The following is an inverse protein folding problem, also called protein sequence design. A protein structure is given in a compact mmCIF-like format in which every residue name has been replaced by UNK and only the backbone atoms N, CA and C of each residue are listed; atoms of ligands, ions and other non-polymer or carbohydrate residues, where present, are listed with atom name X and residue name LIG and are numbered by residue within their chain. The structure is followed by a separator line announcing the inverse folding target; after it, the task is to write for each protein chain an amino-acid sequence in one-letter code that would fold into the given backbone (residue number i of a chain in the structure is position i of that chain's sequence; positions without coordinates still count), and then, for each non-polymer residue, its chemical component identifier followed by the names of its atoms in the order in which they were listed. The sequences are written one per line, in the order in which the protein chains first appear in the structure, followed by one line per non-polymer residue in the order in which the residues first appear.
data_IF_649064221511
#
_entry.id   IF_649064221511
#
_cell.length_a   1.000
_cell.length_b   1.000
_cell.length_c   1.000
_cell.angle_alpha   90.00
_cell.angle_beta   90.00
_cell.angle_gamma   90.00
#
_symmetry.space_group_name_H-M   'P 1'
#
loop_
_entity.id
_entity.type
_entity.pdbx_description
1 polymer ?
#
# COMPACT_ATOMS: atom_id res chain seq x y z
N UNK A 1 19.23 53.17 -41.37
CA UNK A 1 19.25 51.85 -41.02
C UNK A 1 19.72 51.06 -39.82
N UNK A 2 18.56 51.25 -39.20
CA UNK A 2 19.02 50.81 -37.53
C UNK A 2 18.54 49.24 -37.55
N UNK A 3 19.81 48.02 -37.66
CA UNK A 3 19.61 46.59 -37.25
C UNK A 3 19.01 46.70 -35.62
N UNK A 4 18.05 46.38 -35.53
CA UNK A 4 17.33 46.08 -34.21
C UNK A 4 17.75 44.54 -33.77
N UNK A 5 18.76 44.60 -32.72
CA UNK A 5 18.83 43.33 -32.27
C UNK A 5 17.77 41.89 -31.77
N UNK A 6 17.70 41.47 -32.44
CA UNK A 6 16.34 40.25 -31.25
C UNK A 6 17.31 39.51 -30.43
N UNK A 7 17.44 40.34 -29.09
CA UNK A 7 17.05 39.57 -27.76
C UNK A 7 16.36 38.41 -27.88
N UNK A 8 16.43 37.20 -28.33
CA UNK A 8 16.31 36.03 -27.46
C UNK A 8 16.19 35.96 -26.13
N UNK A 9 15.28 36.45 -25.60
CA UNK A 9 14.93 35.42 -23.89
C UNK A 9 14.78 34.24 -23.79
N UNK A 10 16.41 33.59 -23.35
CA UNK A 10 16.00 32.44 -23.10
C UNK A 10 14.69 31.80 -22.17
N UNK A 11 13.42 31.86 -22.18
CA UNK A 11 12.48 31.50 -21.78
C UNK A 11 12.61 30.42 -20.76
N UNK A 12 13.14 30.49 -19.38
CA UNK A 12 12.96 29.64 -18.71
C UNK A 12 12.28 30.53 -17.82
N UNK A 13 10.34 30.01 -18.05
CA UNK A 13 9.34 30.63 -17.64
C UNK A 13 8.01 30.49 -18.48
N UNK A 14 7.90 29.87 -19.17
CA UNK A 14 6.42 29.70 -19.75
C UNK A 14 6.28 28.00 -19.61
N UNK A 15 5.98 27.96 -18.44
CA UNK A 15 5.03 26.53 -17.74
C UNK A 15 4.14 27.13 -17.76
N UNK A 16 3.10 26.92 -18.44
CA UNK A 16 1.40 26.92 -18.40
C UNK A 16 1.15 26.30 -17.23
N UNK A 17 -0.07 26.12 -16.78
CA UNK A 17 -0.66 25.27 -15.08
C UNK A 17 -0.40 24.22 -15.88
N UNK A 18 0.23 23.68 -14.72
CA UNK A 18 0.27 22.02 -14.65
C UNK A 18 -0.80 21.00 -15.10
N UNK A 19 -0.71 19.99 -15.88
CA UNK A 19 -1.60 19.16 -16.45
C UNK A 19 -2.33 18.40 -15.01
N UNK A 20 -3.53 18.44 -14.85
CA UNK A 20 -4.37 17.91 -13.80
C UNK A 20 -4.04 16.24 -13.46
N UNK A 21 -3.13 15.91 -14.43
CA UNK A 21 -2.93 14.75 -13.92
C UNK A 21 -1.10 14.48 -13.20
N UNK A 22 -0.63 15.50 -13.71
CA UNK A 22 0.32 15.88 -12.57
C UNK A 22 0.01 16.42 -11.13
N UNK A 23 -0.73 17.46 -11.32
CA UNK A 23 -1.56 18.09 -9.67
C UNK A 23 -1.95 16.65 -9.25
N UNK A 24 -2.79 16.17 -9.38
CA UNK A 24 -3.52 14.86 -9.06
C UNK A 24 -2.71 14.01 -8.30
N UNK A 25 -1.95 13.37 -9.01
CA UNK A 25 -0.46 12.64 -9.07
C UNK A 25 0.52 13.05 -7.25
N UNK A 26 0.78 14.46 -8.26
CA UNK A 26 1.91 14.99 -6.88
C UNK A 26 1.19 14.76 -5.13
N UNK A 27 -0.44 15.49 -5.37
CA UNK A 27 -1.04 16.00 -4.32
C UNK A 27 -1.52 14.42 -3.52
N UNK A 28 -1.68 13.28 -4.46
CA UNK A 28 -2.24 11.93 -3.90
C UNK A 28 -0.88 11.37 -3.55
N UNK A 29 0.86 11.70 -4.07
CA UNK A 29 2.12 11.58 -2.90
C UNK A 29 2.54 11.84 -1.91
N UNK A 30 2.10 12.95 -1.72
CA UNK A 30 1.88 14.16 -0.79
C UNK A 30 1.23 13.53 0.48
N UNK A 31 -0.17 12.41 0.16
CA UNK A 31 -1.03 12.33 1.11
C UNK A 31 -0.08 10.67 1.37
N UNK A 32 0.20 10.11 0.55
CA UNK A 32 0.96 8.98 1.00
C UNK A 32 2.18 8.79 1.57
N UNK A 33 2.87 10.14 1.41
CA UNK A 33 4.23 10.35 2.42
C UNK A 33 3.32 10.85 3.59
N UNK A 34 2.43 11.03 3.84
CA UNK A 34 1.65 11.45 5.99
C UNK A 34 1.49 10.26 6.49
N UNK A 35 1.53 8.88 4.90
CA UNK A 35 1.17 7.73 5.88
C UNK A 35 2.35 6.78 6.28
N UNK A 36 3.24 7.37 5.06
CA UNK A 36 4.59 6.69 5.43
C UNK A 36 5.21 7.37 6.93
N UNK A 37 4.87 8.37 7.00
CA UNK A 37 5.17 8.92 8.26
C UNK A 37 4.60 8.41 9.78
N UNK A 38 3.49 8.27 9.58
CA UNK A 38 2.54 7.40 10.60
C UNK A 38 2.88 6.03 10.70
N UNK A 39 3.34 5.42 9.73
CA UNK A 39 3.83 3.88 9.88
C UNK A 39 4.89 3.98 10.37
N UNK A 40 6.33 5.15 10.19
CA UNK A 40 7.07 5.09 10.84
C UNK A 40 7.16 5.10 12.00
N UNK A 41 6.02 5.93 12.56
CA UNK A 41 5.95 6.17 14.49
C UNK A 41 5.42 4.97 14.68
N UNK A 42 4.46 3.94 14.08
CA UNK A 42 4.23 3.22 14.91
C UNK A 42 5.55 1.58 14.38
N UNK A 43 6.43 2.00 13.65
CA UNK A 43 7.53 0.97 13.98
C UNK A 43 8.67 1.26 15.35
N UNK A 44 8.70 2.93 15.57
CA UNK A 44 9.06 3.47 16.39
C UNK A 44 8.86 3.02 18.09
N UNK A 45 7.48 3.07 18.09
CA UNK A 45 6.74 2.86 18.66
C UNK A 45 6.97 1.33 19.26
N UNK A 46 6.98 0.29 17.98
CA UNK A 46 6.98 -1.47 18.52
C UNK A 46 8.09 -1.42 18.68
N UNK A 47 9.61 -0.51 18.07
CA UNK A 47 10.68 -0.92 18.47
C UNK A 47 11.34 -0.68 19.98
N UNK A 48 10.80 0.41 20.26
CA UNK A 48 10.67 0.74 22.06
C UNK A 48 10.37 0.05 22.71
N UNK A 49 8.93 -1.37 22.70
CA UNK A 49 8.53 -1.63 23.11
C UNK A 49 8.33 -3.11 22.78
N UNK A 50 9.18 -3.79 21.90
CA UNK A 50 9.43 -4.84 21.62
C UNK A 50 10.32 -6.01 22.53
N UNK A 51 10.83 -5.47 23.59
CA UNK A 51 11.04 -6.21 25.12
C UNK A 51 9.97 -6.55 26.07
N UNK A 52 9.01 -5.80 25.92
CA UNK A 52 7.45 -4.97 26.81
C UNK A 52 7.25 -6.57 26.65
N UNK A 53 7.08 -7.85 26.96
CA UNK A 53 6.23 -8.74 26.40
C UNK A 53 5.64 -9.12 28.16
N UNK A 54 5.50 -8.50 29.28
CA UNK A 54 5.89 -8.87 30.14
C UNK A 54 4.71 -10.39 30.68
N UNK A 55 5.98 -11.28 30.52
CA UNK A 55 6.11 -12.96 29.99
C UNK A 55 5.03 -13.42 29.12
N UNK A 56 4.26 -12.71 28.34
CA UNK A 56 3.57 -13.11 26.97
C UNK A 56 4.84 -13.71 25.85
N UNK A 57 3.75 -13.52 24.88
CA UNK A 57 4.60 -14.16 23.41
C UNK A 57 5.90 -13.05 22.82
N UNK A 58 6.99 -13.45 22.57
CA UNK A 58 8.02 -12.56 22.52
C UNK A 58 7.84 -12.76 20.67
N UNK A 59 8.80 -11.97 20.00
CA UNK A 59 8.93 -12.10 18.50
C UNK A 59 8.79 -13.46 17.69
N UNK A 60 9.50 -13.92 18.15
CA UNK A 60 10.17 -15.55 18.08
C UNK A 60 8.52 -16.44 17.80
N UNK A 61 7.76 -16.43 18.93
CA UNK A 61 6.09 -17.14 18.75
C UNK A 61 5.32 -16.37 17.66
N UNK A 62 5.57 -15.05 17.02
CA UNK A 62 5.19 -14.77 16.31
C UNK A 62 5.19 -15.00 14.77
N UNK A 63 6.23 -15.49 14.75
CA UNK A 63 7.17 -16.08 13.09
C UNK A 63 6.65 -17.18 13.08
N UNK A 64 5.38 -17.56 12.48
CA UNK A 64 4.73 -18.52 11.77
C UNK A 64 5.24 -18.84 10.02
N UNK A 65 5.69 -19.83 9.28
CA UNK A 65 5.65 -20.16 8.12
C UNK A 65 5.01 -19.36 7.08
N UNK A 66 3.40 -19.22 7.85
CA UNK A 66 2.32 -18.85 7.00
C UNK A 66 3.04 -17.11 6.55
N UNK A 67 3.42 -16.60 7.52
CA UNK A 67 3.54 -15.28 6.53
C UNK A 67 4.45 -15.20 5.80
N UNK A 68 5.05 -15.92 5.36
CA UNK A 68 5.98 -16.14 4.27
C UNK A 68 4.69 -16.33 2.89
N UNK A 69 3.87 -17.10 2.96
CA UNK A 69 2.42 -17.19 2.14
C UNK A 69 2.15 -16.02 2.11
N UNK A 70 1.58 -15.28 2.91
CA UNK A 70 1.02 -13.90 2.98
C UNK A 70 2.02 -12.72 2.63
N UNK A 71 3.41 -13.12 2.37
CA UNK A 71 4.20 -12.12 1.76
C UNK A 71 3.96 -12.16 0.43
N UNK A 72 4.41 -13.51 -0.38
CA UNK A 72 4.01 -13.93 -1.59
C UNK A 72 2.76 -13.30 -2.07
N UNK A 73 1.76 -13.59 -1.21
CA UNK A 73 0.54 -13.17 -2.14
C UNK A 73 0.30 -11.73 -2.60
N UNK A 74 0.73 -11.04 -1.64
CA UNK A 74 0.70 -9.35 -1.33
C UNK A 74 1.78 -9.46 -3.03
N UNK A 75 3.17 -9.75 -2.67
CA UNK A 75 3.79 -9.42 -3.50
C UNK A 75 3.16 -9.83 -5.18
N UNK A 76 2.30 -11.12 -5.24
CA UNK A 76 1.97 -11.53 -6.81
C UNK A 76 0.82 -10.36 -6.87
N UNK A 77 0.21 -9.92 -5.64
CA UNK A 77 -1.22 -8.87 -6.05
C UNK A 77 -0.38 -7.60 -6.70
N UNK A 78 0.73 -7.36 -5.64
CA UNK A 78 1.49 -6.07 -6.27
C UNK A 78 1.99 -5.94 -7.99
N UNK A 79 2.30 -7.16 -8.58
CA UNK A 79 2.63 -7.28 -9.70
C UNK A 79 1.29 -7.54 -10.58
N UNK A 80 0.20 -7.79 -10.52
CA UNK A 80 -1.04 -8.35 -11.37
C UNK A 80 -1.37 -6.58 -11.42
N UNK A 81 -0.98 -5.74 -10.04
CA UNK A 81 -1.69 -4.39 -9.81
C UNK A 81 -0.96 -3.56 -11.18
N UNK A 82 0.47 -4.07 -11.34
CA UNK A 82 1.13 -3.67 -12.24
C UNK A 82 0.83 -3.65 -13.58
N UNK A 83 0.30 -4.65 -14.08
CA UNK A 83 -0.21 -5.24 -15.15
C UNK A 83 -1.20 -4.81 -15.21
N UNK A 84 -1.87 -4.41 -14.26
CA UNK A 84 -3.47 -3.35 -14.75
C UNK A 84 -3.20 -1.96 -15.14
N UNK A 85 -1.96 -1.32 -14.67
CA UNK A 85 -1.93 -0.03 -15.45
C UNK A 85 -1.35 -0.51 -16.89
N UNK A 86 -0.49 -1.17 -17.25
CA UNK A 86 0.12 -1.30 -18.22
C UNK A 86 -1.10 -1.41 -19.77
N UNK A 87 -1.94 -2.61 -19.28
CA UNK A 87 -3.53 -3.08 -19.93
C UNK A 87 -4.19 -1.64 -19.76
N UNK A 88 -4.20 -1.08 -18.86
CA UNK A 88 -4.73 0.15 -19.06
C UNK A 88 -4.38 1.36 -19.89
N UNK A 89 -3.22 1.43 -20.20
CA UNK A 89 -2.24 1.74 -21.31
C UNK A 89 -2.04 1.80 -22.66
N UNK A 90 -2.85 0.03 -22.45
CA UNK A 90 -3.20 -0.49 -24.42
C UNK A 90 -4.47 -0.56 -24.00
N UNK A 91 -5.71 0.36 -23.65
CA UNK A 91 -7.01 0.99 -23.77
C UNK A 91 -7.42 -0.34 -23.98
N UNK A 92 -6.70 -1.90 -23.12
CA UNK A 92 -7.67 -2.93 -22.88
C UNK A 92 -8.54 -3.44 -21.62
N UNK A 93 -9.79 -3.34 -21.91
CA UNK A 93 -10.39 -3.13 -21.18
C UNK A 93 -10.80 -4.75 -19.95
N UNK A 94 -10.82 -5.65 -21.11
CA UNK A 94 -10.72 -7.23 -20.34
C UNK A 94 -9.53 -7.33 -19.83
N UNK A 95 -8.36 -7.09 -20.24
CA UNK A 95 -7.41 -7.47 -19.45
C UNK A 95 -7.26 -6.51 -17.97
N UNK A 96 -7.31 -5.48 -18.33
CA UNK A 96 -7.75 -4.08 -17.15
C UNK A 96 -8.08 -4.95 -15.92
N UNK A 97 -9.46 -5.38 -16.81
CA UNK A 97 -10.72 -5.95 -15.45
C UNK A 97 -10.08 -7.18 -14.90
N UNK A 98 -9.52 -8.54 -15.80
CA UNK A 98 -8.64 -9.42 -15.52
C UNK A 98 -7.55 -9.29 -14.18
N UNK A 99 -6.54 -8.12 -14.93
CA UNK A 99 -5.73 -8.05 -14.14
C UNK A 99 -6.20 -7.43 -12.57
N UNK A 100 -6.83 -6.12 -12.03
CA UNK A 100 -7.63 -5.81 -11.07
C UNK A 100 -8.16 -6.91 -10.30
N UNK A 101 -8.58 -7.83 -10.90
CA UNK A 101 -9.65 -9.14 -10.04
C UNK A 101 -8.86 -9.49 -9.47
N UNK A 102 -7.21 -10.35 -10.21
CA UNK A 102 -6.68 -11.36 -9.50
C UNK A 102 -6.15 -10.47 -8.57
N UNK A 103 -5.43 -8.88 -8.87
CA UNK A 103 -4.94 -8.01 -7.61
C UNK A 103 -6.00 -8.25 -6.49
N UNK A 104 -7.02 -7.71 -6.96
CA UNK A 104 -8.37 -8.21 -5.53
C UNK A 104 -8.52 -9.38 -5.15
N UNK A 105 -8.33 -10.09 -5.68
CA UNK A 105 -8.55 -11.94 -4.79
C UNK A 105 -7.34 -12.22 -3.90
N UNK A 106 -5.64 -11.57 -4.44
CA UNK A 106 -4.79 -11.93 -3.96
C UNK A 106 -5.08 -11.40 -2.55
N UNK A 107 -5.27 -10.09 -3.17
CA UNK A 107 -5.44 -8.83 -1.91
C UNK A 107 -6.66 -9.13 -0.70
N UNK A 108 -7.25 -9.83 -0.88
CA UNK A 108 -8.65 -10.56 -0.21
C UNK A 108 -7.88 -11.92 0.48
N UNK A 109 -7.29 -12.51 0.01
CA UNK A 109 -6.56 -13.75 0.74
C UNK A 109 -5.74 -13.21 1.49
N UNK A 110 -4.38 -12.66 1.30
CA UNK A 110 -3.65 -11.95 2.05
C UNK A 110 -4.65 -11.57 3.68
N UNK A 111 -5.85 -10.59 3.42
CA UNK A 111 -6.76 -9.89 4.70
C UNK A 111 -7.17 -11.13 5.00
N UNK A 112 -7.80 -12.56 4.75
CA UNK A 112 -8.76 -13.36 5.40
C UNK A 112 -7.74 -13.97 6.16
N UNK A 113 -6.24 -14.44 5.56
CA UNK A 113 -4.77 -14.89 6.46
C UNK A 113 -4.34 -14.06 8.05
N UNK A 114 -4.68 -12.60 7.48
CA UNK A 114 -4.10 -11.88 8.74
C UNK A 114 -5.17 -11.75 9.84
N UNK A 115 -6.56 -11.96 9.18
CA UNK A 115 -7.64 -12.06 10.11
C UNK A 115 -7.71 -12.84 10.80
N UNK A 116 -7.52 -14.33 10.30
CA UNK A 116 -7.70 -15.61 11.17
C UNK A 116 -6.27 -15.64 11.81
N UNK A 117 -4.96 -15.26 11.45
CA UNK A 117 -3.85 -15.21 12.52
C UNK A 117 -4.12 -13.84 13.75
N UNK A 118 -5.02 -12.94 13.19
CA UNK A 118 -5.27 -12.27 14.81
C UNK A 118 -6.53 -12.77 15.53
N UNK A 119 -7.38 -13.47 15.12
CA UNK A 119 -8.32 -14.77 15.68
C UNK A 119 -7.34 -15.32 16.90
N UNK A 120 -6.47 -16.20 15.74
CA UNK A 120 -5.80 -16.92 16.70
C UNK A 120 -4.75 -16.71 17.96
N UNK A 121 -4.77 -15.62 17.66
CA UNK A 121 -3.41 -14.98 18.72
C UNK A 121 -4.79 -14.43 19.89
N UNK A 122 -5.73 -14.19 19.62
CA UNK A 122 -6.45 -13.85 20.61
C UNK A 122 -7.31 -14.79 21.44
N UNK A 123 -7.50 -15.95 20.58
CA UNK A 123 -8.10 -17.14 21.41
C UNK A 123 -7.24 -17.64 21.94
N UNK A 124 -5.97 -18.03 21.76
CA UNK A 124 -4.80 -17.85 22.85
C UNK A 124 -4.29 -17.17 24.08
N UNK A 125 -4.95 -16.15 24.32
CA UNK A 125 -4.98 -15.17 24.98
C UNK A 125 -3.93 -13.90 25.02
N UNK A 126 -3.53 -13.95 23.57
CA UNK A 126 -2.37 -13.11 23.05
C UNK A 126 -3.07 -12.10 22.27
N UNK A 127 -4.31 -11.38 23.17
CA UNK A 127 -4.64 -10.46 22.73
C UNK A 127 -4.28 -8.97 22.99
N UNK A 128 -4.13 -7.63 22.22
CA UNK A 128 -3.41 -6.03 22.39
C UNK A 128 -3.45 -6.10 24.33
N UNK A 129 -4.40 -6.15 25.00
CA UNK A 129 -4.36 -6.26 26.23
C UNK A 129 -3.32 -6.87 27.33
N UNK A 130 -2.39 -7.95 26.53
CA UNK A 130 -1.95 -8.69 27.43
C UNK A 130 -0.52 -8.34 27.88
N UNK A 131 0.05 -7.00 26.90
CA UNK A 131 1.59 -6.78 26.84
C UNK A 131 1.82 -5.61 25.65
N UNK A 132 2.23 -4.86 26.23
CA UNK A 132 2.52 -3.13 25.66
C UNK A 132 2.75 -3.81 24.55
N UNK A 133 3.96 -4.76 24.10
CA UNK A 133 4.23 -5.80 23.05
C UNK A 133 3.39 -6.20 21.98
N UNK A 134 2.56 -6.52 22.41
CA UNK A 134 1.16 -6.91 21.46
C UNK A 134 0.51 -5.92 21.31
N UNK A 135 0.16 -4.81 21.99
CA UNK A 135 -0.85 -3.46 21.71
C UNK A 135 0.46 -3.08 20.56
N UNK A 136 1.50 -2.61 20.37
CA UNK A 136 2.27 -2.02 19.36
C UNK A 136 1.84 -3.08 18.09
N UNK A 137 2.51 -4.20 18.07
CA UNK A 137 1.85 -5.29 17.09
C UNK A 137 1.15 -5.04 16.45
N UNK A 138 -0.50 -5.33 16.94
CA UNK A 138 -1.52 -5.72 17.02
C UNK A 138 -2.25 -4.01 16.10
N UNK A 139 -1.50 -2.62 16.89
CA UNK A 139 -1.47 -1.79 16.22
C UNK A 139 -0.84 -1.29 14.88
N UNK A 140 0.70 -2.01 14.57
CA UNK A 140 0.85 -1.60 13.40
C UNK A 140 0.00 -2.64 12.51
N UNK A 141 0.28 -4.05 12.55
CA UNK A 141 -0.19 -4.67 11.78
C UNK A 141 -1.84 -4.48 11.28
N UNK A 142 -2.65 -4.39 12.55
CA UNK A 142 -4.07 -3.91 12.18
C UNK A 142 -4.20 -2.78 11.43
N UNK A 143 -3.44 -1.79 11.50
CA UNK A 143 -3.51 -0.41 11.06
C UNK A 143 -3.06 -0.90 9.14
N UNK A 144 -2.03 -1.42 8.92
CA UNK A 144 -1.99 -1.83 7.74
C UNK A 144 -2.96 -3.05 7.03
N UNK A 145 -3.32 -3.61 7.59
CA UNK A 145 -4.81 -4.23 7.67
C UNK A 145 -5.98 -3.97 6.76
N UNK A 146 -6.32 -3.09 7.54
CA UNK A 146 -7.53 -1.59 7.68
C UNK A 146 -6.89 -1.14 5.99
N UNK A 147 -5.74 -0.46 5.63
CA UNK A 147 -5.80 0.01 4.81
C UNK A 147 -5.70 -0.53 3.30
N UNK A 148 -5.05 -2.18 3.53
CA UNK A 148 -5.40 -3.01 2.50
C UNK A 148 -6.85 -3.27 2.23
N UNK A 149 -7.61 -3.45 3.37
CA UNK A 149 -9.64 -3.31 3.49
C UNK A 149 -9.95 -2.42 2.36
N UNK A 150 -9.33 -0.84 3.02
CA UNK A 150 -9.70 0.15 2.17
C UNK A 150 -9.48 0.53 0.88
N UNK A 151 -8.43 -0.20 0.57
CA UNK A 151 -7.67 -0.75 -1.11
C UNK A 151 -8.78 -1.48 -1.95
N UNK A 152 -9.08 -2.34 -1.13
CA UNK A 152 -9.85 -3.39 -2.04
C UNK A 152 -11.24 -2.80 -2.03
N UNK A 153 -11.77 -1.89 -1.16
CA UNK A 153 -13.59 -0.94 -1.27
C UNK A 153 -13.19 -0.25 -3.05
N UNK A 154 -11.75 0.16 -2.86
CA UNK A 154 -11.87 1.54 -3.79
C UNK A 154 -11.49 0.53 -5.21
N UNK A 155 -10.67 -0.76 -4.92
CA UNK A 155 -10.65 -1.36 -6.04
C UNK A 155 -11.98 -2.35 -6.60
N UNK A 156 -13.00 -2.35 -5.79
CA UNK A 156 -13.98 -3.18 -6.41
C UNK A 156 -14.69 -1.60 -7.03
N UNK A 157 -14.90 -0.37 -6.48
CA UNK A 157 -15.36 0.56 -6.52
C UNK A 157 -15.32 1.01 -8.15
N UNK A 158 -13.57 0.84 -8.47
CA UNK A 158 -12.76 1.17 -9.78
C UNK A 158 -13.59 0.11 -11.12
N UNK A 159 -13.57 -0.79 -10.24
CA UNK A 159 -14.01 -2.20 -11.20
C UNK A 159 -15.69 -1.93 -11.73
N UNK A 160 -16.45 -1.60 -10.61
CA UNK A 160 -17.45 -1.41 -11.09
C UNK A 160 -17.40 -0.59 -12.17
N UNK A 161 -17.25 0.64 -12.22
CA UNK A 161 -17.26 1.68 -13.17
C UNK A 161 -16.82 1.90 -14.60
N UNK A 162 -15.48 0.61 -14.56
CA UNK A 162 -14.80 0.51 -16.13
C UNK A 162 -15.32 -0.28 -16.50
N UNK A 163 -16.28 -0.74 -16.75
CA UNK A 163 -17.34 -1.52 -18.02
C UNK A 163 -18.59 -0.53 -18.22
N UNK A 164 -18.68 0.45 -17.09
CA UNK A 164 -19.92 1.48 -17.42
C UNK A 164 -19.53 2.69 -18.17
N UNK A 165 -18.35 2.90 -17.52
CA UNK A 165 -17.65 4.59 -17.90
C UNK A 165 -16.81 4.71 -19.18
N UNK A 166 -15.93 3.20 -19.68
CA UNK A 166 -14.90 3.28 -20.61
C UNK A 166 -13.49 3.67 -19.82
N UNK A 167 -12.31 4.26 -20.55
CA UNK A 167 -11.37 4.86 -20.27
C UNK A 167 -11.68 5.99 -20.18
N UNK A 168 -11.67 6.82 -19.48
CA UNK A 168 -12.16 8.69 -19.19
C UNK A 168 -10.69 8.50 -18.73
N UNK A 169 -10.46 10.05 -18.77
CA UNK A 169 -9.45 10.86 -18.46
C UNK A 169 -9.26 10.48 -16.54
N UNK A 170 -10.73 10.81 -15.72
CA UNK A 170 -10.97 10.73 -14.58
C UNK A 170 -10.36 9.47 -13.94
N UNK A 171 -11.04 8.30 -15.17
CA UNK A 171 -10.07 6.60 -14.61
C UNK A 171 -9.01 6.15 -14.87
N UNK A 172 -8.15 7.09 -16.04
CA UNK A 172 -6.56 6.94 -15.54
C UNK A 172 -5.99 7.63 -14.12
N UNK A 173 -6.47 8.60 -13.86
CA UNK A 173 -5.97 9.53 -13.08
C UNK A 173 -6.38 8.37 -11.31
N UNK A 174 -7.52 7.82 -11.21
CA UNK A 174 -7.65 7.28 -10.21
C UNK A 174 -7.17 5.53 -10.18
N UNK A 175 -6.99 5.44 -11.52
CA UNK A 175 -5.96 4.22 -12.01
C UNK A 175 -4.15 4.53 -11.19
N UNK A 176 -3.86 5.82 -11.77
CA UNK A 176 -2.70 6.21 -11.28
C UNK A 176 -2.33 6.45 -9.42
N UNK A 177 -3.56 6.60 -8.92
CA UNK A 177 -3.66 7.05 -7.51
C UNK A 177 -3.69 5.33 -6.94
N UNK A 178 -4.50 4.74 -7.33
CA UNK A 178 -4.69 3.30 -6.91
C UNK A 178 -3.19 2.60 -7.05
N UNK A 179 -2.81 2.76 -8.11
CA UNK A 179 -1.48 2.04 -7.94
C UNK A 179 -0.51 2.91 -7.25
N UNK A 180 -0.32 3.98 -7.07
CA UNK A 180 0.77 4.75 -6.13
C UNK A 180 0.29 3.74 -4.59
N UNK A 181 -0.69 4.09 -4.52
CA UNK A 181 -1.38 3.56 -2.99
C UNK A 181 -0.89 2.18 -2.89
N UNK A 182 -1.20 1.37 -3.56
CA UNK A 182 -0.93 -0.35 -3.59
C UNK A 182 0.16 -0.92 -3.45
N UNK A 183 1.12 -0.25 -4.15
CA UNK A 183 2.60 -0.38 -4.05
C UNK A 183 3.21 0.22 -3.13
N UNK A 184 2.75 1.37 -2.22
CA UNK A 184 2.75 2.26 -0.85
C UNK A 184 2.81 0.82 0.11
N UNK A 185 1.80 0.36 0.01
CA UNK A 185 1.49 -0.31 1.25
C UNK A 185 2.06 -1.68 0.95
N UNK A 186 2.61 -2.12 0.19
CA UNK A 186 3.37 -3.84 -0.53
C UNK A 186 4.80 -3.21 -0.04
N UNK A 187 5.43 -1.90 0.11
CA UNK A 187 6.59 -1.51 0.43
C UNK A 187 6.42 -1.40 1.93
N UNK A 188 5.26 -0.88 2.46
CA UNK A 188 5.70 -0.75 4.13
C UNK A 188 5.11 -2.53 4.65
N UNK A 189 4.53 -2.99 3.43
CA UNK A 189 4.37 -4.86 4.44
C UNK A 189 5.74 -5.23 4.37
N UNK A 190 6.47 -5.51 3.53
CA UNK A 190 7.79 -5.95 3.50
C UNK A 190 8.68 -5.48 4.28
N UNK A 191 8.67 -4.01 4.66
CA UNK A 191 9.18 -3.91 5.92
C UNK A 191 8.75 -4.00 7.28
N UNK A 192 7.30 -3.70 7.22
CA UNK A 192 6.93 -4.90 8.30
C UNK A 192 7.00 -6.46 8.67
N UNK A 193 7.26 -6.98 7.78
CA UNK A 193 7.76 -8.36 7.87
C UNK A 193 9.34 -8.38 7.75
N UNK A 194 9.96 -7.60 7.82
CA UNK A 194 11.22 -7.63 7.81
C UNK A 194 11.97 -7.67 9.67
N UNK A 195 11.34 -6.43 9.59
CA UNK A 195 11.90 -5.51 11.23
C UNK A 195 10.87 -6.37 12.28
N UNK A 196 9.34 -6.61 11.82
CA UNK A 196 8.39 -7.37 13.01
C UNK A 196 8.89 -9.05 13.28
N UNK A 197 8.84 -9.18 11.94
CA UNK A 197 9.10 -11.01 11.78
C UNK A 197 10.52 -11.52 11.99
N UNK A 198 11.60 -11.13 10.87
CA UNK A 198 12.63 -11.28 10.83
C UNK A 198 13.33 -11.35 11.59
N UNK A 199 13.44 -9.81 11.61
CA UNK A 199 14.40 -9.26 13.26
C UNK A 199 13.70 -9.67 14.62
N UNK A 200 12.33 -9.47 14.79
CA UNK A 200 11.54 -10.11 16.20
C UNK A 200 12.28 -11.64 15.86
N UNK A 201 12.19 -11.99 15.39
CA UNK A 201 12.61 -14.18 15.43
C UNK A 201 14.14 -14.08 15.84
N UNK A 202 15.19 -13.04 15.68
CA UNK A 202 16.17 -13.01 15.87
C UNK A 202 16.94 -12.58 16.92
N UNK A 203 15.68 -11.95 18.05
CA UNK A 203 16.21 -11.22 19.22
C UNK A 203 15.58 -12.02 20.40
#
# INVERSE_FOLDING_TARGET
MSAAAHVRATGHGQGGPASRRIVVGYGFWLFLLSDIVMFSAFFAAWAVLAHSTAGGPSGRDLFEPSRVAETALLLASSFTCGLSALATRARSLIWTELALLATGLLGAAFLVLEAQEFAGLVARGAGPQRSAFLSAFFALVGCHGLHVAAGLLWLGTMMAQIPVKGFRATLERRMLCFNLFWHTLDIIWVGLFTVVYLMGAGA
#
